data_IF_647426402299
#
_entry.id   IF_647426402299
#
_cell.length_a   1.000
_cell.length_b   1.000
_cell.length_c   1.000
_cell.angle_alpha   90.00
_cell.angle_beta   90.00
_cell.angle_gamma   90.00
#
_symmetry.space_group_name_H-M   'P 1'
#
loop_
_entity.id
_entity.type
_entity.pdbx_description
1 polymer ?
#
# COMPACT_ATOMS: atom_id res chain seq x y z
N UNK A 1 -13.04 -14.16 0.39
CA UNK A 1 -12.91 -15.24 -0.58
C UNK A 1 -11.54 -15.95 -1.32
N UNK A 2 -11.48 -17.15 -1.55
CA UNK A 2 -10.32 -17.15 -2.43
C UNK A 2 -9.91 -16.42 -3.72
N UNK A 3 -8.69 -15.86 -3.69
CA UNK A 3 -8.70 -15.32 -4.80
C UNK A 3 -8.75 -16.14 -6.27
N UNK A 4 -8.96 -15.25 -7.29
CA UNK A 4 -9.46 -16.51 -8.62
C UNK A 4 -8.50 -16.16 -9.65
N UNK A 5 -7.35 -16.80 -9.64
CA UNK A 5 -6.16 -16.63 -10.33
C UNK A 5 -5.70 -17.40 -11.17
N UNK A 6 -5.79 -17.99 -12.10
CA UNK A 6 -5.66 -18.85 -13.40
C UNK A 6 -4.14 -19.02 -14.13
N UNK A 7 -3.41 -20.04 -14.19
CA UNK A 7 -1.88 -19.53 -14.89
C UNK A 7 -2.16 -18.83 -16.10
N UNK A 8 -3.04 -18.87 -16.88
CA UNK A 8 -3.66 -17.72 -18.07
C UNK A 8 -3.57 -17.07 -17.56
N UNK A 9 -4.29 -16.44 -17.01
CA UNK A 9 -4.57 -15.03 -16.04
C UNK A 9 -3.41 -14.39 -15.61
N UNK A 10 -3.03 -14.81 -14.92
CA UNK A 10 -1.61 -14.97 -14.63
C UNK A 10 -0.13 -14.41 -15.70
N UNK A 11 -0.42 -15.06 -16.74
CA UNK A 11 0.58 -14.93 -17.59
C UNK A 11 0.19 -13.60 -18.28
N UNK A 12 -1.06 -13.55 -18.47
CA UNK A 12 -1.62 -12.59 -19.47
C UNK A 12 -0.94 -11.11 -18.79
N UNK A 13 -1.29 -10.78 -17.45
CA UNK A 13 -0.74 -9.75 -16.35
C UNK A 13 0.65 -9.83 -16.99
N UNK A 14 1.45 -10.72 -16.79
CA UNK A 14 2.87 -10.52 -16.80
C UNK A 14 3.12 -10.21 -18.10
N UNK A 15 2.55 -10.67 -19.01
CA UNK A 15 2.96 -10.28 -20.55
C UNK A 15 2.66 -8.89 -20.48
N UNK A 16 1.23 -8.43 -20.12
CA UNK A 16 1.29 -6.66 -20.20
C UNK A 16 2.11 -5.77 -19.33
N UNK A 17 2.71 -6.21 -18.41
CA UNK A 17 3.83 -5.31 -17.73
C UNK A 17 5.13 -5.62 -18.51
N UNK A 18 5.28 -6.48 -19.00
CA UNK A 18 6.73 -6.94 -19.31
C UNK A 18 6.54 -5.28 -20.70
N UNK A 19 5.12 -5.36 -21.64
CA UNK A 19 5.07 -4.67 -22.79
C UNK A 19 5.24 -3.34 -22.33
N UNK A 20 4.84 -3.16 -21.47
CA UNK A 20 3.78 -1.70 -20.53
C UNK A 20 5.40 -1.20 -19.79
N UNK A 21 6.60 -1.87 -19.32
CA UNK A 21 7.99 -1.33 -18.78
C UNK A 21 8.83 -1.33 -19.78
N UNK A 22 8.78 -2.12 -21.09
CA UNK A 22 9.43 -1.79 -22.39
C UNK A 22 9.11 -0.12 -22.87
N UNK A 23 7.96 0.24 -22.81
CA UNK A 23 7.16 1.60 -23.49
C UNK A 23 8.05 2.18 -22.03
N UNK A 24 7.68 2.29 -20.74
CA UNK A 24 8.09 3.47 -19.46
C UNK A 24 9.61 3.43 -19.65
N UNK A 25 10.53 2.40 -20.31
CA UNK A 25 11.98 2.25 -20.32
C UNK A 25 11.98 3.44 -20.60
N UNK A 26 11.16 3.33 -22.46
CA UNK A 26 11.80 4.02 -23.32
C UNK A 26 10.94 6.17 -23.53
N UNK A 27 10.38 5.77 -21.85
CA UNK A 27 10.25 7.63 -21.57
C UNK A 27 10.50 7.98 -20.36
N UNK A 28 11.62 6.93 -19.58
CA UNK A 28 12.45 7.25 -18.95
C UNK A 28 11.29 7.26 -17.21
N UNK A 29 10.33 6.48 -17.34
CA UNK A 29 8.94 6.07 -16.26
C UNK A 29 9.56 5.17 -15.95
N UNK A 30 8.65 4.79 -14.25
CA UNK A 30 8.68 3.34 -13.69
C UNK A 30 7.07 3.10 -13.53
N UNK A 31 6.76 1.77 -13.24
CA UNK A 31 5.49 1.45 -13.15
C UNK A 31 5.70 1.00 -11.96
N UNK A 32 4.61 1.44 -11.02
CA UNK A 32 4.48 1.47 -9.40
C UNK A 32 3.03 0.44 -9.19
N UNK A 33 3.18 -0.66 -8.75
CA UNK A 33 1.83 -1.52 -8.42
C UNK A 33 1.35 -0.99 -6.50
N UNK A 34 0.31 -0.87 -7.25
CA UNK A 34 -0.09 -0.64 -5.47
C UNK A 34 -0.81 -1.85 -4.83
N UNK A 35 -0.51 -1.54 -4.01
CA UNK A 35 -0.63 -2.78 -2.91
C UNK A 35 -2.29 -2.46 -2.54
N UNK A 36 -3.44 -3.30 -3.05
CA UNK A 36 -4.41 -2.56 -2.68
C UNK A 36 -5.37 -4.29 -2.67
N UNK A 37 -6.46 -4.06 -2.21
CA UNK A 37 -7.72 -5.63 -1.74
C UNK A 37 -8.49 -4.56 -2.93
N UNK A 38 -9.32 -5.89 -2.94
CA UNK A 38 -10.98 -5.56 -3.37
C UNK A 38 -11.49 -5.09 -2.01
N UNK A 39 -12.69 -4.66 -2.46
CA UNK A 39 -13.60 -3.52 -1.65
C UNK A 39 -15.16 -3.61 -2.17
N UNK A 40 -16.04 -4.11 -0.54
CA UNK A 40 -17.21 -4.38 -0.62
C UNK A 40 -17.87 -3.65 0.89
N UNK A 41 -18.45 -2.79 -0.36
CA UNK A 41 -19.49 -1.68 0.70
C UNK A 41 -20.19 -2.69 1.70
N UNK A 42 -20.40 -2.57 3.06
CA UNK A 42 -21.52 -2.71 3.86
C UNK A 42 -23.11 -1.71 4.15
N UNK A 43 -23.75 -2.23 4.64
CA UNK A 43 -25.10 -1.53 4.73
C UNK A 43 -24.87 -0.37 6.23
N UNK A 44 -23.48 -0.36 6.98
CA UNK A 44 -23.54 0.47 8.09
C UNK A 44 -22.35 1.42 7.35
N UNK A 45 -22.16 1.56 5.96
CA UNK A 45 -20.84 2.56 5.31
C UNK A 45 -19.89 2.66 5.72
N UNK A 46 -19.20 1.07 6.33
CA UNK A 46 -18.02 0.56 6.48
C UNK A 46 -17.55 -0.08 5.08
N UNK A 47 -16.73 -0.46 5.02
CA UNK A 47 -16.46 -1.86 4.03
C UNK A 47 -15.59 -2.96 4.38
N UNK A 48 -15.89 -3.57 3.49
CA UNK A 48 -14.77 -5.04 4.07
C UNK A 48 -13.53 -5.27 2.43
N UNK A 49 -12.31 -5.26 3.18
CA UNK A 49 -11.08 -5.47 2.66
C UNK A 49 -11.30 -6.78 1.72
N UNK A 50 -11.08 -7.13 0.78
CA UNK A 50 -11.20 -8.51 0.58
C UNK A 50 -9.37 -9.24 -0.29
N UNK A 51 -8.81 -9.85 0.10
CA UNK A 51 -7.80 -10.44 -0.61
C UNK A 51 -7.11 -10.29 -2.11
N UNK A 52 -6.34 -9.75 -2.33
CA UNK A 52 -6.10 -9.53 -3.53
C UNK A 52 -4.21 -9.89 -4.14
N UNK A 53 -4.10 -10.37 -5.05
CA UNK A 53 -3.11 -10.55 -5.79
C UNK A 53 -2.03 -9.73 -5.02
N UNK A 54 -2.10 -8.12 -4.58
CA UNK A 54 -1.06 -7.42 -4.17
C UNK A 54 -1.29 -7.23 -2.81
N UNK A 55 -2.05 -8.01 -2.15
CA UNK A 55 -2.26 -8.29 -0.67
C UNK A 55 -2.14 -9.77 0.09
N UNK A 56 -1.70 -10.53 -0.71
CA UNK A 56 -1.65 -11.79 -0.41
C UNK A 56 0.28 -12.26 -0.67
N UNK A 57 0.84 -13.04 0.53
CA UNK A 57 2.34 -13.03 0.76
C UNK A 57 2.44 -13.78 -0.68
N UNK A 58 2.09 -14.68 -1.04
CA UNK A 58 2.26 -16.08 -1.77
C UNK A 58 2.32 -15.09 -3.48
N UNK A 59 1.33 -14.43 -3.30
CA UNK A 59 1.22 -14.09 -4.73
C UNK A 59 1.68 -13.00 -5.04
N UNK A 60 2.63 -12.12 -3.86
CA UNK A 60 3.48 -11.01 -3.82
C UNK A 60 5.01 -11.66 -3.98
N UNK A 61 5.19 -12.47 -3.81
CA UNK A 61 6.79 -13.38 -3.91
C UNK A 61 6.44 -13.88 -5.58
N UNK A 62 5.32 -14.22 -5.82
CA UNK A 62 4.97 -14.82 -7.18
C UNK A 62 5.09 -13.58 -8.29
N UNK A 63 4.78 -12.31 -7.96
CA UNK A 63 5.04 -11.12 -9.08
C UNK A 63 6.53 -10.54 -8.35
N UNK A 64 6.96 -10.85 -7.28
CA UNK A 64 8.58 -10.49 -7.48
C UNK A 64 9.05 -11.48 -7.92
N UNK A 65 9.05 -12.19 -8.70
CA UNK A 65 9.92 -13.34 -9.53
C UNK A 65 9.65 -13.11 -11.32
N UNK A 66 8.17 -13.32 -10.96
CA UNK A 66 7.64 -13.00 -12.38
C UNK A 66 8.21 -11.83 -13.56
N UNK A 67 7.74 -10.46 -12.30
CA UNK A 67 7.69 -9.03 -13.39
C UNK A 67 8.79 -9.03 -13.62
N UNK A 68 9.63 -7.78 -14.47
CA UNK A 68 10.77 -7.11 -14.54
C UNK A 68 10.98 -6.70 -13.83
N UNK A 69 12.20 -6.72 -13.40
CA UNK A 69 13.22 -5.83 -11.74
C UNK A 69 13.23 -4.41 -11.98
N UNK A 70 12.35 -3.79 -12.85
CA UNK A 70 11.74 -2.14 -12.79
C UNK A 70 10.57 -1.95 -12.92
N UNK A 71 9.86 -2.66 -12.79
CA UNK A 71 8.33 -2.86 -12.56
C UNK A 71 8.36 -2.82 -10.66
N UNK A 72 8.21 -1.50 -9.60
CA UNK A 72 8.12 -2.00 -8.62
C UNK A 72 6.88 -1.93 -7.98
N UNK A 73 6.24 -1.17 -6.65
CA UNK A 73 5.29 -1.48 -5.99
C UNK A 73 5.47 0.06 -5.40
N UNK A 74 3.92 0.19 -5.16
CA UNK A 74 3.61 1.72 -4.51
C UNK A 74 2.82 0.75 -3.15
N UNK A 75 3.35 1.08 -2.02
CA UNK A 75 3.44 0.07 -0.88
C UNK A 75 2.50 1.07 -0.13
N UNK A 76 1.19 0.55 -0.09
CA UNK A 76 0.28 1.25 0.99
C UNK A 76 0.24 0.13 2.20
N UNK A 77 0.63 0.67 3.69
CA UNK A 77 0.71 -0.57 4.75
C UNK A 77 -0.79 -0.61 5.12
N UNK A 78 -1.66 0.89 4.92
CA UNK A 78 -3.08 0.76 5.44
C UNK A 78 -4.08 -0.27 4.61
N UNK A 79 -3.73 -0.34 3.13
CA UNK A 79 -4.33 -1.46 2.59
C UNK A 79 -4.68 -2.80 2.64
N UNK A 80 -2.30 -3.16 3.32
CA UNK A 80 -2.02 -4.52 3.72
C UNK A 80 -2.61 -4.61 5.02
N UNK A 81 -3.13 -4.17 5.91
CA UNK A 81 -3.14 -3.84 7.30
C UNK A 81 -4.58 -4.19 7.23
N UNK A 82 -5.68 -3.69 6.95
CA UNK A 82 -6.86 -3.39 6.17
C UNK A 82 -7.63 -5.25 6.01
N UNK A 83 -6.59 -6.08 4.99
CA UNK A 83 -6.97 -7.12 4.63
C UNK A 83 -6.52 -8.30 5.60
N UNK A 84 -4.91 -7.90 6.11
CA UNK A 84 -4.32 -8.74 7.01
C UNK A 84 -3.64 -8.33 8.15
N UNK A 85 -4.81 -7.97 9.40
CA UNK A 85 -4.70 -7.19 9.99
C UNK A 85 -3.91 -7.63 11.34
N UNK A 86 -3.34 -9.13 11.03
CA UNK A 86 -2.50 -9.75 11.99
C UNK A 86 -0.68 -9.48 11.26
N UNK A 87 -0.64 -8.71 10.33
CA UNK A 87 0.75 -8.87 9.49
C UNK A 87 1.23 -7.15 10.02
N UNK A 88 1.75 -7.36 10.98
CA UNK A 88 2.43 -6.11 11.95
C UNK A 88 3.46 -5.18 10.62
N UNK A 89 4.15 -5.57 10.02
CA UNK A 89 5.14 -5.29 9.18
C UNK A 89 4.20 -5.33 7.76
N UNK A 90 2.92 -5.15 7.43
CA UNK A 90 2.78 -5.16 5.55
C UNK A 90 3.39 -5.55 5.07
N UNK A 91 4.13 -6.84 4.95
CA UNK A 91 4.84 -7.47 3.92
C UNK A 91 5.91 -6.64 4.04
N UNK A 92 6.44 -5.51 4.50
CA UNK A 92 7.78 -4.50 4.46
C UNK A 92 8.71 -5.16 4.01
N UNK A 93 9.10 -6.56 4.69
CA UNK A 93 10.46 -7.35 4.64
C UNK A 93 10.50 -8.13 3.47
N UNK A 94 9.07 -8.55 2.36
CA UNK A 94 9.15 -8.68 1.34
C UNK A 94 9.67 -8.28 0.20
N UNK A 95 8.99 -6.98 0.40
CA UNK A 95 8.40 -5.76 -1.00
C UNK A 95 9.25 -4.46 -0.92
N UNK A 96 10.56 -4.14 0.29
CA UNK A 96 11.06 -3.12 0.70
C UNK A 96 12.35 -3.15 -0.65
N UNK A 97 12.97 -4.07 -1.14
CA UNK A 97 13.74 -4.29 -2.57
C UNK A 97 13.25 -3.76 -3.46
N UNK A 98 11.72 -3.62 -3.89
CA UNK A 98 10.71 -3.61 -4.90
C UNK A 98 9.64 -2.26 -4.91
N UNK A 99 10.04 -1.41 -3.74
CA UNK A 99 9.18 -0.14 -3.59
C UNK A 99 9.95 0.95 -4.19
N UNK A 100 9.26 1.42 -4.80
CA UNK A 100 9.24 2.36 -5.81
C UNK A 100 8.32 3.83 -5.91
N UNK A 101 7.61 3.62 -5.17
CA UNK A 101 6.19 4.75 -4.48
C UNK A 101 5.34 4.25 -3.10
N UNK A 102 5.13 5.27 -2.52
CA UNK A 102 4.66 4.99 -1.23
C UNK A 102 3.26 5.38 -1.18
N UNK A 103 2.03 4.90 -0.96
CA UNK A 103 1.29 5.57 0.08
C UNK A 103 1.13 5.71 1.38
N UNK A 104 0.78 6.55 2.07
CA UNK A 104 0.17 6.06 3.70
C UNK A 104 -1.35 6.30 3.97
N UNK A 105 -2.22 5.61 4.51
CA UNK A 105 -3.05 5.49 4.53
C UNK A 105 -3.29 4.39 5.72
N UNK A 106 -4.63 4.98 6.40
CA UNK A 106 -5.39 4.51 7.56
C UNK A 106 -6.41 3.87 7.66
N UNK A 107 -7.16 2.68 8.52
CA UNK A 107 -8.26 2.54 8.01
C UNK A 107 -8.67 2.02 10.03
N UNK A 108 -9.89 2.48 10.13
CA UNK A 108 -10.33 1.99 11.42
C UNK A 108 -11.42 1.33 11.16
N UNK A 109 -11.37 0.40 12.26
CA UNK A 109 -12.32 -0.62 12.90
C UNK A 109 -13.92 -0.04 12.97
N UNK A 110 -14.81 -0.25 12.23
CA UNK A 110 -16.28 -0.03 12.69
C UNK A 110 -16.81 -1.43 12.47
N UNK A 111 -17.81 -1.91 13.34
CA UNK A 111 -18.42 -3.13 13.67
C UNK A 111 -17.92 -4.13 13.14
N UNK A 112 -18.01 -4.47 11.98
CA UNK A 112 -17.42 -5.74 11.41
C UNK A 112 -16.58 -5.20 10.00
N UNK A 113 -16.79 -4.09 9.88
CA UNK A 113 -15.98 -3.63 8.23
C UNK A 113 -15.08 -2.78 8.84
N UNK A 114 -14.47 -1.94 7.92
CA UNK A 114 -13.31 -0.51 8.05
C UNK A 114 -13.98 0.41 7.34
N UNK A 115 -13.70 1.57 8.10
CA UNK A 115 -13.58 3.44 7.68
C UNK A 115 -12.32 3.96 7.16
N UNK A 116 -11.92 4.62 6.19
CA UNK A 116 -10.82 5.30 6.18
C UNK A 116 -10.97 6.62 7.21
N UNK A 117 -9.74 6.96 7.74
CA UNK A 117 -9.35 7.43 8.68
C UNK A 117 -8.51 8.17 8.62
N UNK A 118 -7.80 9.52 9.06
CA UNK A 118 -6.51 10.46 9.51
C UNK A 118 -5.29 8.88 9.92
N UNK A 119 -4.10 9.08 9.43
CA UNK A 119 -2.80 8.11 9.38
C UNK A 119 -3.00 8.21 11.29
N UNK A 120 -3.21 7.25 12.10
CA UNK A 120 -2.50 7.49 13.47
C UNK A 120 -3.96 7.33 14.48
N UNK A 121 -5.04 7.17 13.38
CA UNK A 121 -6.56 7.02 13.97
C UNK A 121 -6.76 5.49 14.97
N UNK A 122 -6.35 4.81 14.28
CA UNK A 122 -6.12 3.25 14.34
C UNK A 122 -4.53 2.87 15.05
N UNK A 123 -4.71 1.08 15.17
CA UNK A 123 -3.43 0.72 15.64
C UNK A 123 -2.51 0.88 14.71
N UNK A 124 -2.13 0.96 13.65
CA UNK A 124 -1.20 0.77 12.25
C UNK A 124 -0.23 1.34 13.09
N UNK A 125 1.10 0.82 13.60
CA UNK A 125 2.71 1.45 13.99
C UNK A 125 2.98 1.77 12.79
N UNK A 126 3.44 3.12 12.48
CA UNK A 126 4.22 3.25 10.82
C UNK A 126 5.24 3.20 11.62
N UNK A 127 6.14 3.44 13.17
CA UNK A 127 7.69 3.63 13.17
C UNK A 127 8.09 2.79 12.85
N UNK A 128 8.00 1.11 13.07
CA UNK A 128 8.63 -0.04 12.64
C UNK A 128 8.53 0.02 11.26
N UNK A 129 8.05 0.81 11.07
CA UNK A 129 7.96 0.59 9.44
C UNK A 129 8.53 1.41 8.74
N UNK A 130 8.90 2.66 9.24
CA UNK A 130 10.06 3.53 8.63
C UNK A 130 11.14 3.37 8.81
N UNK A 131 11.08 2.84 10.21
CA UNK A 131 12.84 2.62 11.23
C UNK A 131 13.26 1.18 9.53
N UNK A 132 12.39 0.67 9.12
CA UNK A 132 13.23 -0.39 8.33
C UNK A 132 12.65 -0.37 6.88
N UNK A 133 12.02 0.69 6.20
CA UNK A 133 11.93 1.29 4.79
C UNK A 133 13.27 1.71 4.11
N UNK A 134 13.40 1.08 3.56
CA UNK A 134 14.90 1.66 2.37
C UNK A 134 14.28 2.07 1.24
N UNK A 135 13.36 2.85 1.41
CA UNK A 135 13.04 3.64 0.11
C UNK A 135 13.02 5.16 0.39
N UNK A 136 13.87 5.73 -0.35
CA UNK A 136 14.00 7.14 -0.20
C UNK A 136 13.82 8.13 -1.47
N UNK A 137 12.35 8.02 -1.36
CA UNK A 137 11.24 8.74 -2.51
C UNK A 137 10.47 9.54 -1.47
N UNK A 138 9.10 10.16 -2.12
CA UNK A 138 8.40 10.77 -1.87
C UNK A 138 7.06 9.84 -1.00
N UNK A 139 6.76 10.13 0.23
CA UNK A 139 5.48 9.22 1.02
C UNK A 139 4.51 10.32 0.80
N UNK A 140 3.67 9.73 0.32
CA UNK A 140 2.25 10.58 -0.28
C UNK A 140 1.02 10.33 1.15
N UNK A 141 0.56 10.66 1.81
CA UNK A 141 -0.75 10.58 2.33
C UNK A 141 -2.24 10.60 1.43
N UNK A 142 -2.44 9.24 1.30
CA UNK A 142 -3.69 9.12 0.65
C UNK A 142 -5.00 9.09 1.83
N UNK A 143 -5.53 10.77 1.83
CA UNK A 143 -6.93 10.40 3.41
C UNK A 143 -7.91 10.29 2.09
N UNK A 144 -8.87 9.10 2.06
CA UNK A 144 -10.51 9.68 1.41
C UNK A 144 -11.53 9.96 2.23
N UNK A 145 -11.89 10.04 3.77
CA UNK A 145 -12.51 10.97 3.87
C UNK A 145 -13.36 11.86 3.12
N UNK A 146 -14.50 12.54 2.77
CA UNK A 146 -15.11 13.52 2.15
C UNK A 146 -15.34 14.56 3.19
N UNK A 147 -15.39 14.28 4.23
CA UNK A 147 -16.18 15.68 4.69
C UNK A 147 -14.97 16.42 6.04
N UNK A 148 -13.95 15.85 6.43
CA UNK A 148 -13.00 16.29 7.38
C UNK A 148 -11.86 16.60 6.52
N UNK A 149 -11.52 16.76 5.46
CA UNK A 149 -10.20 16.52 4.72
C UNK A 149 -9.39 16.89 5.02
N UNK A 150 -9.37 18.66 5.39
CA UNK A 150 -8.10 19.45 6.00
C UNK A 150 -7.89 19.19 7.54
N UNK A 151 -8.94 18.66 8.17
CA UNK A 151 -8.57 18.39 9.70
C UNK A 151 -7.91 16.90 9.94
N UNK A 152 -8.28 16.25 8.82
CA UNK A 152 -7.97 14.40 8.66
C UNK A 152 -6.24 14.17 7.77
N UNK A 153 -6.03 15.20 6.98
CA UNK A 153 -4.76 15.26 6.62
C UNK A 153 -3.70 16.03 7.66
N UNK A 154 -4.42 17.31 8.60
CA UNK A 154 -3.84 17.78 9.09
C UNK A 154 -2.92 16.71 10.88
N UNK A 155 -4.17 15.89 11.32
CA UNK A 155 -3.57 14.83 12.18
C UNK A 155 -3.13 14.19 11.78
N UNK A 156 -3.42 13.62 10.23
CA UNK A 156 -2.10 12.22 9.77
C UNK A 156 -0.21 13.21 9.64
N UNK A 157 -0.66 14.34 9.50
CA UNK A 157 0.83 15.16 9.47
C UNK A 157 1.14 15.35 10.88
N UNK A 158 0.44 15.87 11.90
CA UNK A 158 1.17 15.63 13.21
C UNK A 158 1.33 14.16 13.74
N UNK A 159 0.72 13.13 13.73
CA UNK A 159 1.00 12.02 14.58
C UNK A 159 2.57 11.71 12.90
N UNK A 160 2.45 12.00 12.08
CA UNK A 160 3.73 11.37 11.46
C UNK A 160 4.73 11.73 11.59
N UNK A 161 4.48 13.67 12.10
CA UNK A 161 5.82 14.59 12.57
C UNK A 161 6.67 13.81 14.06
N UNK A 162 5.53 13.38 14.82
CA UNK A 162 5.31 12.31 16.32
C UNK A 162 6.39 11.07 16.02
N UNK A 163 6.59 10.90 14.56
CA UNK A 163 7.31 9.86 14.97
C UNK A 163 9.00 9.66 14.55
N UNK A 164 9.67 9.37 15.20
CA UNK A 164 11.46 9.50 15.63
C UNK A 164 11.50 8.71 13.79
N UNK A 165 12.04 9.13 12.99
CA UNK A 165 12.44 8.52 11.73
C UNK A 165 14.03 8.18 12.07
N UNK A 166 14.21 6.96 11.71
CA UNK A 166 15.85 6.79 12.23
C UNK A 166 16.47 6.69 10.59
N UNK A 167 15.70 6.57 9.45
CA UNK A 167 16.26 6.62 8.28
C UNK A 167 16.66 7.93 7.78
N UNK A 168 16.18 9.41 7.80
CA UNK A 168 16.43 10.31 7.25
C UNK A 168 15.84 10.12 5.69
N UNK A 169 14.34 9.37 6.00
CA UNK A 169 13.88 8.85 4.23
C UNK A 169 12.45 10.03 4.35
N UNK A 170 12.24 10.99 5.51
CA UNK A 170 11.24 11.38 4.94
C UNK A 170 10.99 13.30 5.55
N UNK A 171 11.51 14.33 4.25
CA UNK A 171 10.93 15.48 4.42
C UNK A 171 9.79 15.82 3.85
N UNK A 172 8.72 16.13 4.99
CA UNK A 172 7.01 16.02 5.03
C UNK A 172 6.96 18.00 4.22
N UNK A 173 6.92 18.22 3.05
CA UNK A 173 6.95 19.27 2.35
C UNK A 173 5.22 19.31 1.83
N UNK A 174 4.43 20.40 2.67
CA UNK A 174 3.33 20.79 2.82
C UNK A 174 2.77 21.77 1.35
#
# INVERSE_FOLDING_TARGET
PAINMTDEIWNRMIDAFIQCDELCEKLGLLISIETHGGIEFNDDSSVTHINSVTTDAAYLDRMLRDLPPRVGFNYDPGNIKAVNPNEKMCFLHLLNHRINYCHLKDWTRRGKGWVAGAIGDDNLDYQPIFEQLNFAGVCQIEYEPLEDTEEGIQRSLDYLQGIEMASGVVAFQI
#
